data_IF_203271142056
#
_entry.id   IF_203271142056
#
_cell.length_a   1.000
_cell.length_b   1.000
_cell.length_c   1.000
_cell.angle_alpha   90.00
_cell.angle_beta   90.00
_cell.angle_gamma   90.00
#
_symmetry.space_group_name_H-M   'P 1'
#
loop_
_entity.id
_entity.type
_entity.pdbx_description
1 polymer ?
#
# COMPACT_ATOMS: atom_id res chain seq x y z
N UNK A 1 3.98 12.30 8.23
CA UNK A 1 4.57 11.38 7.73
C UNK A 1 3.94 11.70 6.34
N UNK A 2 5.18 12.36 5.28
CA UNK A 2 4.23 13.50 3.92
C UNK A 2 3.55 12.14 2.80
N UNK A 3 2.62 12.05 2.26
CA UNK A 3 2.67 11.02 1.55
C UNK A 3 2.50 11.50 0.01
N UNK A 4 3.15 10.97 -1.06
CA UNK A 4 3.30 11.38 -2.21
C UNK A 4 3.00 10.90 -3.62
N UNK A 5 2.78 11.15 -4.52
CA UNK A 5 2.22 10.09 -5.58
C UNK A 5 2.13 10.75 -6.86
N UNK A 6 1.75 10.25 -8.00
CA UNK A 6 1.75 10.76 -8.64
C UNK A 6 0.21 10.57 -9.91
N UNK A 7 -0.61 11.94 -9.94
CA UNK A 7 -1.56 11.98 -9.60
C UNK A 7 -2.24 11.36 -10.87
N UNK A 8 -1.51 11.09 -11.86
CA UNK A 8 -1.94 10.11 -12.73
C UNK A 8 -2.17 9.11 -12.76
N UNK A 9 -1.58 8.43 -11.87
CA UNK A 9 -2.11 7.45 -11.18
C UNK A 9 -3.31 7.18 -10.05
N UNK A 10 -3.37 8.49 -9.16
CA UNK A 10 -4.70 8.06 -8.00
C UNK A 10 -5.80 8.38 -8.90
N UNK A 11 -5.98 9.25 -10.07
CA UNK A 11 -7.31 9.33 -10.58
C UNK A 11 -7.82 7.91 -10.52
N UNK A 12 -7.08 7.28 -11.55
CA UNK A 12 -7.80 5.97 -11.97
C UNK A 12 -8.17 5.04 -11.44
N UNK A 13 -7.31 5.48 -9.66
CA UNK A 13 -7.61 4.13 -8.58
C UNK A 13 -8.80 4.89 -7.83
N UNK A 14 -9.10 5.92 -7.64
CA UNK A 14 -10.06 6.41 -7.06
C UNK A 14 -11.15 6.10 -8.10
N UNK A 15 -11.52 6.70 -9.26
CA UNK A 15 -12.34 5.98 -9.93
C UNK A 15 -12.73 4.73 -10.29
N UNK A 16 -11.87 4.15 -9.92
CA UNK A 16 -11.93 1.95 -10.48
C UNK A 16 -12.44 1.89 -8.99
N UNK A 17 -11.39 2.10 -8.29
CA UNK A 17 -11.57 1.32 -6.75
C UNK A 17 -12.08 2.28 -5.39
N UNK A 18 -11.89 3.47 -5.74
CA UNK A 18 -12.60 4.18 -4.65
C UNK A 18 -11.90 4.56 -3.78
N UNK A 19 -10.35 4.52 -4.10
CA UNK A 19 -9.57 4.12 -2.96
C UNK A 19 -8.20 5.14 -3.52
N UNK A 20 -8.05 6.50 -2.83
CA UNK A 20 -7.45 7.33 -2.62
C UNK A 20 -5.86 6.82 -2.42
N UNK A 21 -4.81 7.31 -2.80
CA UNK A 21 -3.92 7.32 -1.97
C UNK A 21 -3.22 7.92 -1.16
N UNK A 22 -4.14 8.54 -0.99
CA UNK A 22 -3.90 9.20 0.30
C UNK A 22 -4.17 9.01 1.85
N UNK A 23 -5.31 7.71 1.40
CA UNK A 23 -5.33 7.09 2.44
C UNK A 23 -4.07 6.55 2.94
N UNK A 24 -3.36 6.14 2.47
CA UNK A 24 -2.32 5.49 3.19
C UNK A 24 -2.03 5.99 4.40
N UNK A 25 -2.45 7.34 4.69
CA UNK A 25 -2.07 7.58 6.06
C UNK A 25 -2.97 7.10 7.20
N UNK A 26 -3.70 6.87 6.74
CA UNK A 26 -4.64 5.53 7.77
C UNK A 26 -4.23 4.02 7.62
N UNK A 27 -3.11 3.66 7.24
CA UNK A 27 -2.98 2.67 7.00
C UNK A 27 -2.12 2.15 8.21
N UNK A 28 -2.15 0.81 8.39
CA UNK A 28 -1.58 0.48 9.76
C UNK A 28 -0.54 -0.39 9.46
N UNK A 29 0.45 0.76 9.26
CA UNK A 29 2.18 -0.01 9.26
C UNK A 29 2.38 -0.69 10.07
N UNK A 30 2.21 -0.41 11.59
CA UNK A 30 2.60 -1.24 12.98
C UNK A 30 2.73 -2.97 12.58
N UNK A 31 0.97 -3.28 12.58
CA UNK A 31 0.95 -4.77 12.03
C UNK A 31 1.15 -5.12 10.78
N UNK A 32 1.50 -4.53 9.94
CA UNK A 32 1.59 -4.63 8.22
C UNK A 32 2.89 -6.03 7.91
N UNK A 33 3.12 -6.74 7.09
CA UNK A 33 3.73 -7.83 6.74
C UNK A 33 4.20 -7.25 5.42
N UNK A 34 6.36 -7.03 5.46
CA UNK A 34 6.33 -6.20 4.28
C UNK A 34 7.42 -7.22 3.63
N UNK A 35 7.13 -6.97 2.52
CA UNK A 35 8.33 -7.32 1.58
C UNK A 35 9.08 -6.20 0.70
N UNK A 36 9.95 -6.31 0.34
CA UNK A 36 10.78 -5.37 -0.67
C UNK A 36 11.27 -5.73 -1.76
N UNK A 37 11.29 -5.40 -2.64
CA UNK A 37 11.94 -5.54 -4.25
C UNK A 37 12.58 -4.18 -4.46
N UNK A 38 13.58 -3.76 -5.84
CA UNK A 38 14.01 -3.79 -6.41
C UNK A 38 13.92 -3.50 -7.99
N UNK A 39 13.56 -2.23 -8.14
CA UNK A 39 13.07 -2.11 -9.58
C UNK A 39 13.67 -1.01 -10.56
N UNK A 40 14.55 -1.09 -11.36
CA UNK A 40 15.02 0.21 -12.07
C UNK A 40 15.86 0.70 -10.62
N UNK A 41 16.79 0.13 -10.02
CA UNK A 41 17.69 0.44 -9.28
C UNK A 41 16.99 1.35 -8.17
N UNK A 42 15.40 1.10 -8.15
CA UNK A 42 14.68 1.86 -6.46
C UNK A 42 14.13 0.46 -5.96
N UNK A 43 14.38 1.16 -4.48
CA UNK A 43 13.67 0.03 -3.60
C UNK A 43 12.28 0.22 -3.28
N UNK A 44 11.27 -0.55 -3.25
CA UNK A 44 10.05 -0.47 -3.21
C UNK A 44 9.83 -1.31 -1.85
N UNK A 45 8.58 -1.14 -1.44
CA UNK A 45 8.17 -1.67 -0.29
C UNK A 45 6.68 -2.43 -0.57
N UNK A 46 5.95 -3.82 0.01
CA UNK A 46 5.04 -3.76 -0.62
C UNK A 46 4.78 -4.51 0.92
N UNK A 47 3.55 -3.95 1.15
CA UNK A 47 3.22 -3.71 2.96
C UNK A 47 1.88 -4.48 2.62
N UNK A 48 1.65 -4.88 3.17
CA UNK A 48 -0.06 -6.01 3.45
C UNK A 48 -0.61 -5.96 4.76
N UNK A 49 -1.25 -4.88 5.06
CA UNK A 49 -1.88 -4.61 6.07
C UNK A 49 -3.23 -4.05 6.07
N UNK A 50 -4.25 -3.14 7.10
CA UNK A 50 -5.50 -3.06 7.64
C UNK A 50 -5.43 -1.59 7.51
N UNK A 51 -6.35 -1.57 6.68
CA UNK A 51 -6.88 0.07 6.61
C UNK A 51 -8.97 -0.36 6.64
N UNK A 52 -9.56 0.13 7.14
CA UNK A 52 -10.66 0.10 8.09
C UNK A 52 -11.26 -1.42 7.99
N UNK A 53 -10.25 -2.15 8.91
CA UNK A 53 -10.59 -3.49 9.20
C UNK A 53 -10.33 -4.67 7.96
N UNK A 54 -10.15 -3.79 6.92
CA UNK A 54 -9.95 -4.77 5.28
C UNK A 54 -8.31 -4.70 4.77
N UNK A 55 -8.08 -5.82 4.91
CA UNK A 55 -6.37 -5.96 4.21
C UNK A 55 -6.06 -5.06 2.78
N UNK A 56 -5.25 -4.26 2.51
CA UNK A 56 -4.97 -3.57 1.23
C UNK A 56 -3.22 -3.99 1.23
N UNK A 57 -3.42 -3.71 0.15
CA UNK A 57 -1.67 -4.48 -0.51
C UNK A 57 -1.10 -2.64 -0.61
N UNK A 58 -0.09 -2.16 -0.73
CA UNK A 58 0.19 -1.19 -0.33
C UNK A 58 1.76 -1.28 -1.11
N UNK A 59 1.74 -0.63 -2.05
CA UNK A 59 3.24 -0.86 -2.87
C UNK A 59 3.97 0.81 -2.64
N UNK A 60 5.09 0.82 -2.13
CA UNK A 60 5.58 2.49 -1.87
C UNK A 60 6.91 2.65 -1.69
N UNK A 61 7.59 3.61 -2.31
CA UNK A 61 8.98 4.07 -1.74
C UNK A 61 9.52 4.80 -0.56
N UNK A 62 10.10 4.32 0.11
CA UNK A 62 10.33 5.42 1.09
C UNK A 62 11.23 6.38 1.18
N UNK A 63 10.39 7.84 1.86
CA UNK A 63 11.28 9.12 1.46
C UNK A 63 11.93 9.54 2.64
N UNK A 64 12.47 10.39 3.06
CA UNK A 64 12.84 11.10 4.03
C UNK A 64 11.70 11.68 4.82
N UNK A 65 11.27 11.90 4.43
CA UNK A 65 10.27 12.83 5.38
C UNK A 65 8.91 11.68 5.28
N UNK A 66 8.42 10.79 4.48
CA UNK A 66 7.32 9.72 4.33
C UNK A 66 7.57 8.87 3.41
N UNK A 67 6.58 8.37 2.51
CA UNK A 67 6.28 7.60 1.67
C UNK A 67 5.76 8.21 0.24
N UNK A 68 5.93 7.69 -0.98
CA UNK A 68 5.73 8.02 -2.18
C UNK A 68 5.17 6.43 -2.46
N UNK A 69 3.72 6.68 -2.62
CA UNK A 69 2.43 5.71 -3.18
C UNK A 69 2.93 5.23 -4.61
N UNK A 70 2.82 3.60 -4.95
CA UNK A 70 3.19 3.17 -5.93
C UNK A 70 1.96 2.80 -6.58
N UNK A 71 1.00 2.20 -5.53
CA UNK A 71 -0.24 1.52 -5.56
C UNK A 71 -0.54 1.04 -4.39
N UNK A 72 -1.91 1.46 -4.41
CA UNK A 72 -2.81 1.00 -3.41
C UNK A 72 -4.07 0.53 -3.45
N UNK A 73 -4.35 -0.91 -3.67
CA UNK A 73 -5.47 -1.60 -3.72
C UNK A 73 -6.33 -2.10 -2.48
N UNK A 74 -7.54 -2.82 -2.72
CA UNK A 74 -7.83 -4.00 -1.79
C UNK A 74 -8.00 -4.97 -2.16
N UNK A 75 -7.68 -5.91 -1.34
CA UNK A 75 -7.59 -7.69 -1.63
C UNK A 75 -9.17 -8.11 -1.76
N UNK A 76 -8.92 -8.92 -2.92
CA UNK A 76 -10.50 -9.50 -3.31
C UNK A 76 -11.14 -10.47 -2.00
N UNK A 77 -12.19 -10.48 -2.68
CA UNK A 77 -13.10 -11.45 -1.87
C UNK A 77 -12.74 -11.68 -0.38
N UNK A 78 -12.86 -10.33 0.93
CA UNK A 78 -12.73 -9.91 1.82
C UNK A 78 -10.82 -10.15 2.31
N UNK A 79 -10.48 -10.74 1.49
CA UNK A 79 -8.96 -10.86 1.56
C UNK A 79 -8.25 -12.12 2.47
N UNK A 80 -7.17 -12.69 2.17
CA UNK A 80 -6.88 -13.47 2.72
C UNK A 80 -6.17 -12.70 4.42
N UNK A 81 -6.28 -13.14 5.56
CA UNK A 81 -5.41 -12.75 6.92
C UNK A 81 -4.01 -12.67 6.47
N UNK A 82 -3.39 -11.83 7.03
CA UNK A 82 -2.44 -11.52 7.20
C UNK A 82 -1.15 -12.61 7.66
N UNK A 83 -1.91 -13.54 8.55
CA UNK A 83 -1.27 -14.76 9.14
C UNK A 83 -1.17 -16.03 7.96
N UNK A 84 -2.48 -16.11 6.83
CA UNK A 84 -2.21 -16.77 5.92
C UNK A 84 -0.97 -16.59 5.11
N UNK A 85 -0.91 -15.09 4.98
CA UNK A 85 0.08 -14.88 4.09
C UNK A 85 1.29 -14.85 4.86
N UNK A 86 1.66 -14.37 5.72
CA UNK A 86 2.91 -15.03 6.71
C UNK A 86 3.55 -16.17 6.73
N UNK A 87 2.53 -16.88 6.92
CA UNK A 87 2.81 -18.67 6.87
C UNK A 87 3.45 -19.28 5.72
N UNK A 88 3.52 -18.45 4.43
CA UNK A 88 3.84 -18.93 3.64
C UNK A 88 5.59 -18.49 3.16
#
# INVERSE_FOLDING_TARGET
MAITYDPAKNEPNIRERGLSFERAADFDFATAVYNAEIRNGETRRIAVGYLENRLHPLCYTPKCDGIRVISFRRTNKGGKTLRQTADH
#
